data_IF_800864086101
#
_entry.id   IF_800864086101
#
_cell.length_a   1.000
_cell.length_b   1.000
_cell.length_c   1.000
_cell.angle_alpha   90.00
_cell.angle_beta   90.00
_cell.angle_gamma   90.00
#
_symmetry.space_group_name_H-M   'P 1'
#
loop_
_entity.id
_entity.type
_entity.pdbx_description
1 polymer ?
#
# COMPACT_ATOMS: atom_id res chain seq x y z
N UNK A 1 -19.24 12.83 5.68
CA UNK A 1 -17.58 12.08 4.99
C UNK A 1 -16.49 12.41 6.07
N UNK A 2 -15.97 10.81 6.12
CA UNK A 2 -14.50 11.10 6.93
C UNK A 2 -13.23 12.54 6.67
N UNK A 3 -12.89 12.38 7.29
CA UNK A 3 -12.11 14.04 7.00
C UNK A 3 -11.04 13.97 7.84
N UNK A 4 -9.65 14.57 7.96
CA UNK A 4 -8.63 14.80 8.34
C UNK A 4 -8.92 15.09 10.03
N UNK A 5 -9.75 16.23 9.89
CA UNK A 5 -10.35 16.80 11.40
C UNK A 5 -11.01 15.39 12.42
N UNK A 6 -11.51 14.55 11.90
CA UNK A 6 -11.99 12.91 13.10
C UNK A 6 -10.86 12.25 12.85
N UNK A 7 -9.48 12.32 12.61
CA UNK A 7 -8.89 11.85 13.15
C UNK A 7 -7.43 12.81 13.64
N UNK A 8 -8.09 13.71 14.29
CA UNK A 8 -7.45 14.49 15.41
C UNK A 8 -8.19 14.09 16.90
N UNK A 9 -7.83 13.20 17.78
CA UNK A 9 -8.69 12.60 18.94
C UNK A 9 -8.59 13.98 19.87
N UNK A 10 -9.81 13.93 20.66
CA UNK A 10 -9.84 14.69 22.18
C UNK A 10 -8.33 14.55 23.12
N UNK A 11 -8.70 15.81 23.91
CA UNK A 11 -7.57 15.04 25.15
C UNK A 11 -8.07 13.23 25.29
N UNK A 12 -7.50 12.42 26.07
CA UNK A 12 -7.85 11.47 26.42
C UNK A 12 -8.16 10.40 25.99
N UNK A 13 -8.35 10.60 23.98
CA UNK A 13 -8.50 9.64 22.84
C UNK A 13 -8.02 9.27 22.66
N UNK A 14 -8.22 8.00 21.69
CA UNK A 14 -7.67 7.92 20.64
C UNK A 14 -7.78 7.81 18.99
N UNK A 15 -7.34 8.13 18.07
CA UNK A 15 -7.89 8.40 16.77
C UNK A 15 -7.54 6.87 15.74
N UNK A 16 -8.30 6.46 15.11
CA UNK A 16 -8.24 5.17 14.35
C UNK A 16 -8.56 5.64 12.70
N UNK A 17 -7.31 4.79 11.86
CA UNK A 17 -8.31 4.87 10.63
C UNK A 17 -8.26 3.65 10.12
N UNK A 18 -9.38 3.17 9.50
CA UNK A 18 -9.58 1.86 9.09
C UNK A 18 -8.69 1.56 7.79
N UNK A 19 -8.13 1.20 7.72
CA UNK A 19 -7.07 0.02 6.43
C UNK A 19 -7.02 -1.24 6.16
N UNK A 20 -6.94 -1.48 5.01
CA UNK A 20 -7.10 -3.13 4.60
C UNK A 20 -6.31 -3.46 4.04
N UNK A 21 -5.03 -4.47 4.72
CA UNK A 21 -3.88 -5.04 4.20
C UNK A 21 -4.49 -6.58 3.34
N UNK A 22 -3.58 -6.14 2.36
CA UNK A 22 -3.89 -7.23 1.15
C UNK A 22 -5.78 -7.72 0.47
N UNK A 23 -5.85 -6.90 -0.51
CA UNK A 23 -7.26 -6.69 -0.87
C UNK A 23 -8.02 -8.32 -1.93
N UNK A 24 -6.69 -9.08 -1.84
CA UNK A 24 -7.02 -11.06 -2.12
C UNK A 24 -8.67 -11.28 -2.15
N UNK A 25 -9.52 -10.78 -0.57
CA UNK A 25 -10.69 -11.21 -0.68
C UNK A 25 -11.89 -10.57 -1.36
N UNK A 26 -11.21 -9.64 -2.11
CA UNK A 26 -12.30 -8.85 -3.09
C UNK A 26 -12.09 -9.45 -3.93
N UNK A 27 -11.08 -10.16 -4.51
CA UNK A 27 -10.66 -10.87 -6.21
C UNK A 27 -10.85 -9.46 -6.66
N UNK A 28 -11.98 -9.58 -7.86
CA UNK A 28 -11.69 -8.76 -8.71
C UNK A 28 -12.96 -7.27 -9.06
N UNK A 29 -13.82 -7.28 -7.85
CA UNK A 29 -15.06 -6.80 -7.67
C UNK A 29 -14.65 -5.52 -7.31
N UNK A 30 -14.47 -4.26 -7.71
CA UNK A 30 -14.28 -3.09 -7.71
C UNK A 30 -15.44 -2.87 -6.75
N UNK A 31 -16.77 -2.94 -7.21
CA UNK A 31 -17.72 -2.45 -6.17
C UNK A 31 -18.03 -2.94 -4.87
N UNK A 32 -17.04 -4.06 -3.84
CA UNK A 32 -16.50 -4.32 -3.45
C UNK A 32 -15.96 -2.71 -2.03
N UNK A 33 -15.11 -2.38 -2.63
CA UNK A 33 -14.24 -0.86 -2.29
C UNK A 33 -15.17 0.35 -2.25
N UNK A 34 -16.93 0.01 -2.63
CA UNK A 34 -17.74 1.62 -2.16
C UNK A 34 -18.13 1.02 -0.90
N UNK A 35 -18.44 -0.35 -0.41
CA UNK A 35 -18.69 -1.25 0.39
C UNK A 35 -18.02 -0.82 1.36
N UNK A 36 -16.93 -1.21 1.45
CA UNK A 36 -15.38 -0.65 1.79
C UNK A 36 -15.87 0.90 2.56
N UNK A 37 -15.99 1.60 1.55
CA UNK A 37 -15.78 3.74 1.70
C UNK A 37 -16.56 3.65 2.30
N UNK A 38 -18.14 2.95 2.37
CA UNK A 38 -19.22 3.44 3.38
C UNK A 38 -19.31 2.93 4.51
N UNK A 39 -18.45 1.75 5.02
CA UNK A 39 -18.09 1.36 6.29
C UNK A 39 -16.78 1.65 7.15
N UNK A 40 -16.39 2.42 6.25
CA UNK A 40 -15.18 3.46 6.88
C UNK A 40 -13.98 3.40 6.21
N UNK A 41 -13.60 2.49 5.36
CA UNK A 41 -12.26 2.06 5.66
C UNK A 41 -11.60 3.27 4.83
N UNK A 42 -10.28 3.58 4.79
CA UNK A 42 -9.65 4.80 3.89
C UNK A 42 -8.29 4.71 3.19
N UNK A 43 -7.87 3.66 3.70
CA UNK A 43 -6.40 3.10 3.21
C UNK A 43 -6.37 1.59 2.32
N UNK A 44 -5.69 1.05 1.53
CA UNK A 44 -5.45 0.01 1.45
C UNK A 44 -4.62 -0.40 0.18
N UNK A 45 -4.03 -1.73 0.84
CA UNK A 45 -3.08 -2.21 0.22
C UNK A 45 -3.20 -3.74 -1.31
N UNK A 46 -2.71 -3.68 -2.20
CA UNK A 46 -3.43 -4.62 -3.22
C UNK A 46 -2.98 -6.45 -2.81
N UNK A 47 -1.74 -6.16 -1.94
CA UNK A 47 -1.63 -7.54 -2.12
C UNK A 47 -0.86 -7.26 -0.34
N UNK A 48 -1.03 -8.65 -0.03
CA UNK A 48 -0.10 -8.86 1.16
C UNK A 48 1.24 -10.15 0.46
N UNK A 49 1.99 -10.72 1.22
CA UNK A 49 3.55 -10.79 0.73
C UNK A 49 2.99 -12.31 -0.80
N UNK A 50 2.07 -12.75 -1.07
CA UNK A 50 1.95 -13.63 -1.91
C UNK A 50 1.29 -12.89 -3.29
N UNK A 51 1.31 -13.30 -4.35
CA UNK A 51 0.10 -12.75 -5.91
C UNK A 51 -0.86 -12.80 -5.67
N UNK A 52 -1.73 -11.96 -5.68
CA UNK A 52 -3.21 -12.47 -6.41
C UNK A 52 -3.53 -11.67 -7.40
N UNK A 53 -4.83 -11.77 -6.91
CA UNK A 53 -5.86 -11.24 -8.16
C UNK A 53 -5.36 -10.01 -8.90
N UNK A 54 -5.20 -9.05 -8.28
CA UNK A 54 -4.53 -7.51 -8.26
C UNK A 54 -2.82 -7.47 -8.86
N UNK A 55 -2.08 -8.04 -8.02
CA UNK A 55 -0.33 -7.77 -8.41
C UNK A 55 0.03 -8.58 -7.95
N UNK A 56 1.41 -8.32 -8.26
CA UNK A 56 2.61 -9.29 -7.25
C UNK A 56 2.91 -8.90 -6.07
N UNK A 57 2.67 -9.41 -4.90
CA UNK A 57 3.12 -9.30 -3.82
C UNK A 57 5.41 -9.41 -3.46
N UNK A 58 5.44 -9.25 -2.48
CA UNK A 58 6.84 -8.98 -2.35
C UNK A 58 7.58 -10.50 -2.38
N UNK A 59 7.23 -11.20 -1.97
CA UNK A 59 7.68 -13.22 -1.65
C UNK A 59 7.23 -13.05 -3.20
N UNK A 60 6.90 -13.02 -4.02
CA UNK A 60 6.28 -13.18 -5.74
C UNK A 60 7.91 -12.92 -6.58
N UNK A 61 8.45 -13.48 -6.34
CA UNK A 61 10.26 -12.80 -7.33
C UNK A 61 10.03 -13.28 -8.48
N UNK A 62 9.40 -14.17 -8.72
CA UNK A 62 9.53 -15.23 -9.78
C UNK A 62 8.51 -14.18 -10.81
N UNK A 63 7.90 -14.01 -10.12
CA UNK A 63 6.83 -12.82 -11.02
C UNK A 63 7.19 -11.34 -11.46
N UNK A 64 7.43 -11.66 -13.03
CA UNK A 64 7.60 -9.90 -13.15
C UNK A 64 6.24 -9.52 -13.70
N UNK A 65 5.25 -9.78 -13.19
CA UNK A 65 4.05 -8.79 -13.68
C UNK A 65 4.03 -7.65 -12.34
N UNK A 66 3.36 -6.42 -13.36
CA UNK A 66 3.08 -5.28 -12.46
C UNK A 66 1.62 -5.64 -11.91
N UNK A 67 0.80 -4.42 -11.40
CA UNK A 67 -0.78 -4.63 -11.54
C UNK A 67 -1.43 -5.27 -12.45
N UNK A 68 -2.14 -6.04 -12.40
CA UNK A 68 -3.39 -6.40 -13.19
C UNK A 68 -4.28 -5.83 -13.67
N UNK A 69 -4.96 -6.09 -14.81
CA UNK A 69 -6.32 -4.68 -15.45
C UNK A 69 -7.22 -4.78 -14.16
N UNK A 70 -7.36 -6.09 -13.39
CA UNK A 70 -8.06 -5.69 -12.44
C UNK A 70 -7.37 -5.09 -10.73
N UNK A 71 -6.37 -4.66 -11.17
CA UNK A 71 -5.84 -3.98 -10.03
C UNK A 71 -5.55 -2.77 -10.38
N UNK A 72 -5.03 -2.32 -11.48
CA UNK A 72 -5.11 -0.83 -12.11
C UNK A 72 -6.90 -0.26 -11.96
N UNK A 73 -7.80 -1.21 -12.16
CA UNK A 73 -9.34 -0.88 -11.46
C UNK A 73 -9.07 0.00 -10.39
N UNK A 74 -8.90 -1.18 -9.28
CA UNK A 74 -8.94 -1.03 -7.84
C UNK A 74 -8.29 -0.02 -7.77
N UNK A 75 -7.16 0.44 -8.06
CA UNK A 75 -5.98 1.88 -7.70
C UNK A 75 -6.68 3.24 -8.34
N UNK A 76 -7.35 2.84 -9.66
CA UNK A 76 -8.26 3.90 -10.27
C UNK A 76 -9.45 4.33 -9.04
N UNK A 77 -10.28 3.29 -8.82
CA UNK A 77 -11.51 3.47 -7.81
C UNK A 77 -10.60 4.02 -6.13
N UNK A 78 -9.46 3.48 -5.83
CA UNK A 78 -9.28 4.12 -4.72
C UNK A 78 -9.01 5.58 -4.73
N UNK A 79 -8.25 6.55 -6.04
CA UNK A 79 -7.65 7.67 -5.86
C UNK A 79 -9.41 8.00 -6.20
N UNK A 80 -10.45 7.62 -6.96
CA UNK A 80 -11.18 8.47 -7.31
C UNK A 80 -12.41 9.18 -6.01
N UNK A 81 -11.89 7.98 -4.84
CA UNK A 81 -12.43 8.15 -3.62
C UNK A 81 -11.40 8.70 -2.57
N UNK A 82 -10.35 8.99 -3.10
CA UNK A 82 -9.35 9.35 -2.48
C UNK A 82 -8.94 8.88 -0.50
N UNK A 83 -9.03 7.18 -1.28
CA UNK A 83 -8.19 6.78 -0.23
C UNK A 83 -6.58 6.68 -0.22
N UNK A 84 -6.14 6.68 0.66
CA UNK A 84 -4.33 7.04 1.10
C UNK A 84 -3.81 5.05 0.63
N UNK A 85 -3.56 4.92 -0.50
CA UNK A 85 -2.96 4.04 -1.42
C UNK A 85 -1.54 3.43 -0.36
N UNK A 86 -1.61 2.68 -0.44
CA UNK A 86 -0.05 1.81 0.58
C UNK A 86 0.39 0.81 -0.51
N UNK A 87 1.82 0.95 -1.00
CA UNK A 87 2.58 0.34 -1.99
C UNK A 87 3.12 -0.92 -0.72
N UNK A 88 3.17 -1.07 0.50
CA UNK A 88 3.58 -2.18 1.50
C UNK A 88 2.70 -3.39 1.26
N UNK A 89 4.40 -4.43 0.80
CA UNK A 89 3.50 -5.71 0.26
C UNK A 89 3.80 -6.35 -1.31
N UNK A 90 4.29 -4.77 -1.99
CA UNK A 90 4.07 -4.97 -3.67
C UNK A 90 5.45 -5.83 -3.22
N UNK A 91 5.38 -6.08 -4.69
CA UNK A 91 6.68 -6.57 -5.44
C UNK A 91 7.35 -5.55 -6.53
N UNK A 92 8.89 -5.47 -6.55
CA UNK A 92 9.27 -4.33 -7.32
C UNK A 92 8.69 -3.44 -8.26
N UNK A 93 8.66 -4.53 -9.39
CA UNK A 93 7.89 -4.54 -10.63
C UNK A 93 6.07 -3.90 -10.45
N UNK A 94 5.31 -4.26 -9.55
CA UNK A 94 4.01 -4.11 -8.87
C UNK A 94 4.19 -2.67 -8.50
N UNK A 95 5.29 -2.57 -7.72
CA UNK A 95 5.40 -1.28 -6.74
C UNK A 95 5.68 0.36 -8.26
N UNK A 96 6.18 -0.17 -9.44
CA UNK A 96 6.58 0.97 -10.47
C UNK A 96 5.38 0.68 -11.10
N UNK A 97 4.54 -0.16 -11.67
CA UNK A 97 3.38 0.32 -12.11
C UNK A 97 1.91 0.22 -11.14
N UNK A 98 2.74 0.18 -9.82
CA UNK A 98 1.32 1.02 -9.02
C UNK A 98 1.56 2.63 -8.82
N UNK A 99 2.81 3.08 -9.15
CA UNK A 99 3.24 4.92 -9.77
C UNK A 99 2.80 5.15 -10.43
N UNK A 100 2.68 4.35 -11.74
CA UNK A 100 2.44 4.59 -13.04
C UNK A 100 1.11 5.10 -13.19
N UNK A 101 0.40 4.51 -12.47
CA UNK A 101 -1.51 4.03 -12.62
C UNK A 101 -1.72 4.91 -11.27
N UNK A 102 -1.12 5.99 -10.76
CA UNK A 102 -1.46 6.94 -9.84
C UNK A 102 -0.94 8.05 -9.93
N UNK A 103 -1.53 9.19 -9.46
CA UNK A 103 -1.18 10.40 -9.16
C UNK A 103 -1.11 10.49 -8.05
N UNK A 104 -0.40 11.39 -7.30
CA UNK A 104 0.01 12.01 -6.22
C UNK A 104 0.37 10.93 -5.06
N UNK A 105 0.15 11.40 -3.86
CA UNK A 105 0.68 10.76 -2.81
C UNK A 105 0.54 9.10 -2.34
N UNK A 106 1.64 8.39 -2.60
CA UNK A 106 1.37 7.28 -2.30
C UNK A 106 2.00 6.51 -1.11
N UNK A 107 1.65 5.98 -0.10
CA UNK A 107 2.80 5.58 0.81
C UNK A 107 2.96 4.52 0.89
N UNK A 108 3.98 4.01 1.99
CA UNK A 108 4.40 2.24 2.38
C UNK A 108 4.34 3.03 4.21
N UNK A 109 2.86 2.07 4.56
CA UNK A 109 3.16 2.42 5.87
C UNK A 109 3.73 1.85 6.90
N UNK A 110 4.45 0.61 6.05
CA UNK A 110 5.41 -0.41 7.08
C UNK A 110 5.71 -0.83 6.43
N UNK A 111 7.88 -0.46 5.96
CA UNK A 111 8.83 -0.90 5.27
C UNK A 111 9.98 0.11 5.69
N UNK A 112 11.15 -0.86 5.23
CA UNK A 112 12.38 -0.33 5.64
C UNK A 112 13.27 0.34 4.55
N UNK A 113 14.56 0.43 4.45
CA UNK A 113 15.40 0.21 3.18
C UNK A 113 16.26 -0.89 2.97
N UNK A 114 16.49 -0.76 2.03
CA UNK A 114 17.24 -2.29 1.62
C UNK A 114 18.22 -2.26 1.41
N UNK A 115 19.08 -0.75 1.23
CA UNK A 115 20.44 -0.59 1.82
C UNK A 115 20.51 -0.96 3.48
N UNK A 116 20.03 -0.86 4.11
CA UNK A 116 19.89 -0.96 5.27
C UNK A 116 19.91 -2.44 5.49
N UNK A 117 18.95 -3.01 5.03
CA UNK A 117 18.88 -4.90 5.25
C UNK A 117 18.00 -5.43 4.22
N UNK A 118 18.97 -6.31 3.20
CA UNK A 118 18.35 -6.85 2.07
C UNK A 118 17.74 -7.94 2.33
N UNK A 119 16.33 -7.26 2.20
CA UNK A 119 15.12 -7.84 2.37
C UNK A 119 13.94 -7.70 1.56
N UNK A 120 13.32 -8.61 0.85
CA UNK A 120 12.24 -8.28 -0.43
C UNK A 120 11.02 -7.40 0.21
N UNK A 121 10.94 -7.13 1.65
CA UNK A 121 9.79 -6.23 2.19
C UNK A 121 10.18 -4.82 2.27
N UNK A 122 11.28 -4.65 2.16
CA UNK A 122 12.28 -3.26 2.34
C UNK A 122 12.28 -2.81 0.55
N UNK A 123 12.33 -1.32 0.63
CA UNK A 123 12.05 -0.45 -0.38
C UNK A 123 13.88 -0.15 -0.88
N UNK A 124 13.75 0.05 -2.33
CA UNK A 124 15.13 0.72 -2.48
C UNK A 124 15.45 1.67 -2.69
N UNK A 125 16.46 1.88 -2.40
CA UNK A 125 16.74 3.52 -2.74
C UNK A 125 15.90 4.86 -3.57
N UNK A 126 15.59 4.12 -5.09
CA UNK A 126 14.90 4.61 -6.07
C UNK A 126 13.38 4.63 -5.54
N UNK A 127 12.87 3.81 -4.79
CA UNK A 127 11.27 3.53 -4.59
C UNK A 127 11.21 4.67 -3.80
N UNK A 128 11.97 4.83 -2.62
CA UNK A 128 12.52 6.01 -1.74
C UNK A 128 12.19 6.65 -2.25
N UNK A 129 13.38 7.46 -3.31
CA UNK A 129 13.26 8.62 -3.53
C UNK A 129 11.56 9.10 -4.48
N UNK A 130 11.55 7.98 -5.03
CA UNK A 130 10.12 8.23 -5.81
C UNK A 130 8.67 8.31 -5.19
N UNK A 131 8.42 7.80 -4.01
CA UNK A 131 7.63 8.07 -2.90
C UNK A 131 7.94 9.62 -2.84
N UNK A 132 8.91 10.15 -2.17
CA UNK A 132 9.49 11.16 -1.47
C UNK A 132 9.01 12.40 -2.85
N UNK A 133 9.11 12.33 -3.78
CA UNK A 133 9.30 13.13 -5.16
C UNK A 133 7.52 13.27 -5.00
N UNK A 134 6.60 11.93 -4.83
CA UNK A 134 5.18 12.42 -4.83
C UNK A 134 4.61 12.93 -3.91
N UNK A 135 5.52 13.07 -2.86
CA UNK A 135 4.70 13.74 -1.39
C UNK A 135 4.02 12.39 -0.59
N UNK A 136 4.95 11.35 -0.96
CA UNK A 136 4.59 10.41 -0.08
C UNK A 136 5.40 9.93 1.38
N UNK A 137 4.69 9.06 1.85
CA UNK A 137 5.33 8.52 3.03
C UNK A 137 6.02 7.38 3.43
N UNK A 138 7.00 6.93 3.76
CA UNK A 138 7.75 5.62 4.35
C UNK A 138 7.50 5.48 5.99
N UNK A 139 6.54 4.97 6.55
CA UNK A 139 6.53 4.22 8.16
C UNK A 139 7.36 3.27 8.42
N UNK A 140 8.59 3.45 8.97
CA UNK A 140 9.61 2.20 9.29
C UNK A 140 8.71 1.23 10.46
N UNK A 141 9.16 0.12 9.90
CA UNK A 141 8.44 -1.12 10.26
C UNK A 141 9.68 -1.74 11.33
N UNK A 142 9.04 -2.18 12.25
CA UNK A 142 9.95 -2.69 13.69
C UNK A 142 10.17 -4.09 13.54
N UNK A 143 9.71 -4.88 12.53
CA UNK A 143 9.98 -6.45 12.55
C UNK A 143 11.41 -6.46 12.52
N UNK A 144 11.70 -7.46 13.37
CA UNK A 144 13.34 -8.08 13.60
C UNK A 144 14.25 -7.92 12.24
N UNK A 145 13.22 -8.93 11.28
CA UNK A 145 13.94 -9.79 10.08
C UNK A 145 13.98 -8.95 9.18
N UNK A 146 13.05 -7.33 9.06
CA UNK A 146 13.68 -6.12 8.30
C UNK A 146 14.50 -5.14 8.83
N UNK A 147 15.35 -5.70 9.56
CA UNK A 147 16.09 -4.69 10.80
C UNK A 147 17.13 -5.09 10.71
N UNK A 148 17.55 -6.37 11.20
CA UNK A 148 18.49 -6.99 11.76
C UNK A 148 18.87 -8.04 11.10
N UNK A 149 20.03 -9.15 11.12
CA UNK A 149 20.41 -10.47 10.86
C UNK A 149 19.85 -10.97 11.88
N UNK A 150 19.27 -12.50 11.51
CA UNK A 150 18.13 -13.43 12.29
C UNK A 150 19.76 -14.32 12.80
#
# INVERSE_FOLDING_TARGET
MLTKRDLTPGPGTVGGLLAIEGMHCLGDSVELIEILHHLGVRSGMLTWNDRNALADGAMSQEAKGGLSAAGKRFVQRMQELHWLIDCSHLGDSAFWSLLEATEGPVIASHSNARAVRDHVRNLTDEQIRALAERGGMLGMNFASAFIVDG
#
